data_IF_240836409422
#
_entry.id   IF_240836409422
#
_cell.length_a   1.000
_cell.length_b   1.000
_cell.length_c   1.000
_cell.angle_alpha   90.00
_cell.angle_beta   90.00
_cell.angle_gamma   90.00
#
_symmetry.space_group_name_H-M   'P 1'
#
loop_
_entity.id
_entity.type
_entity.pdbx_description
1 polymer ?
#
# COMPACT_ATOMS: atom_id res chain seq x y z
N UNK A 1 12.94 36.07 -14.33
CA UNK A 1 11.73 35.04 -13.76
C UNK A 1 12.30 33.57 -14.00
N UNK A 2 13.04 33.01 -15.03
CA UNK A 2 13.40 31.64 -14.81
C UNK A 2 14.41 31.43 -14.18
N UNK A 3 15.81 31.89 -13.88
CA UNK A 3 16.62 31.53 -13.02
C UNK A 3 16.42 31.90 -11.35
N UNK A 4 15.48 32.44 -11.20
CA UNK A 4 14.66 32.00 -9.87
C UNK A 4 14.03 31.23 -9.60
N UNK A 5 13.45 30.17 -10.23
CA UNK A 5 12.73 29.21 -10.72
C UNK A 5 13.84 28.10 -10.35
N UNK A 6 14.66 27.81 -11.28
CA UNK A 6 15.93 27.07 -11.43
C UNK A 6 16.65 26.77 -9.74
N UNK A 7 17.04 27.89 -9.38
CA UNK A 7 17.31 27.89 -7.81
C UNK A 7 15.82 27.17 -7.08
N UNK A 8 15.07 27.52 -7.02
CA UNK A 8 13.89 27.02 -6.39
C UNK A 8 14.08 25.52 -6.57
N UNK A 9 14.07 24.91 -7.69
CA UNK A 9 13.31 23.23 -7.96
C UNK A 9 14.98 22.85 -7.61
N UNK A 10 16.60 23.75 -7.56
CA UNK A 10 17.35 22.78 -7.07
C UNK A 10 17.32 22.86 -5.78
N UNK A 11 16.74 23.89 -4.49
CA UNK A 11 16.48 24.03 -3.53
C UNK A 11 15.67 23.13 -2.88
N UNK A 12 14.42 22.65 -4.04
CA UNK A 12 13.58 21.97 -3.22
C UNK A 12 14.29 20.46 -3.69
N UNK A 13 14.89 20.20 -4.49
CA UNK A 13 15.24 18.26 -4.76
C UNK A 13 16.35 18.24 -4.12
N UNK A 14 17.24 19.37 -3.75
CA UNK A 14 18.50 19.03 -2.42
C UNK A 14 17.23 18.87 -0.85
N UNK A 15 16.08 19.69 -0.56
CA UNK A 15 15.50 19.50 0.30
C UNK A 15 14.82 18.31 0.61
N UNK A 16 13.93 17.72 -0.87
CA UNK A 16 13.69 15.98 -0.88
C UNK A 16 14.46 15.29 -0.66
N UNK A 17 16.12 15.28 -0.93
CA UNK A 17 16.87 14.21 -0.56
C UNK A 17 16.99 14.43 0.91
N UNK A 18 17.45 15.79 1.06
CA UNK A 18 17.81 15.66 2.87
C UNK A 18 16.62 15.07 3.78
N UNK A 19 15.25 15.39 3.23
CA UNK A 19 14.18 14.61 3.79
C UNK A 19 14.01 13.60 3.88
N UNK A 20 14.75 12.89 2.79
CA UNK A 20 14.57 11.32 2.60
C UNK A 20 15.32 10.63 3.28
N UNK A 21 16.40 11.22 3.85
CA UNK A 21 17.50 10.95 4.28
C UNK A 21 17.27 10.62 5.94
N UNK A 22 16.74 11.99 6.36
CA UNK A 22 15.92 11.98 7.63
C UNK A 22 14.95 10.92 7.85
N UNK A 23 14.00 11.02 6.80
CA UNK A 23 13.06 10.01 7.16
C UNK A 23 13.44 8.77 7.10
N UNK A 24 14.26 8.34 6.22
CA UNK A 24 14.53 7.23 6.26
C UNK A 24 14.99 6.42 7.93
N UNK A 25 15.99 7.25 8.34
CA UNK A 25 16.41 7.07 9.93
C UNK A 25 15.04 7.03 10.94
N UNK A 26 14.93 8.17 10.70
CA UNK A 26 13.27 8.19 11.71
C UNK A 26 12.82 7.40 11.23
N UNK A 27 12.07 6.39 10.37
CA UNK A 27 11.41 5.37 10.53
C UNK A 27 11.70 4.07 10.51
N UNK A 28 13.07 3.73 10.84
CA UNK A 28 13.72 2.70 11.45
C UNK A 28 13.38 2.84 12.61
N UNK A 29 13.41 3.81 13.88
CA UNK A 29 13.05 4.24 14.57
C UNK A 29 11.66 3.97 15.54
N UNK A 30 10.96 4.76 14.69
CA UNK A 30 9.50 4.98 15.02
C UNK A 30 8.73 4.42 14.60
N UNK A 31 9.01 3.65 13.15
CA UNK A 31 8.00 2.59 12.49
C UNK A 31 6.87 4.45 12.02
N UNK A 32 6.90 4.11 10.80
CA UNK A 32 5.03 4.80 10.21
C UNK A 32 3.73 4.59 10.54
N UNK A 33 3.45 4.94 11.62
CA UNK A 33 1.71 4.82 11.67
C UNK A 33 0.81 4.52 10.65
N UNK A 34 0.89 4.03 9.68
CA UNK A 34 0.15 3.62 8.58
C UNK A 34 0.70 2.20 7.82
N UNK A 35 -0.92 1.68 8.21
CA UNK A 35 -1.01 0.49 7.70
C UNK A 35 -1.15 -0.88 8.84
N UNK A 36 0.41 -1.83 8.68
CA UNK A 36 0.12 -2.60 9.99
C UNK A 36 0.18 -1.79 11.41
N UNK A 37 1.19 -0.31 11.72
CA UNK A 37 1.15 0.00 12.74
C UNK A 37 0.54 1.45 13.19
N UNK A 38 -0.87 1.47 12.56
CA UNK A 38 -2.11 2.10 12.87
C UNK A 38 -2.30 1.47 14.03
N UNK A 39 -2.23 2.88 14.91
CA UNK A 39 -2.93 2.55 16.02
C UNK A 39 -4.52 3.22 16.27
N UNK A 40 -5.00 2.35 17.26
CA UNK A 40 -6.51 2.72 17.43
C UNK A 40 -7.10 3.85 17.63
N UNK A 41 -6.84 5.09 17.67
CA UNK A 41 -7.08 5.99 18.40
C UNK A 41 -7.30 7.21 17.39
N UNK A 42 -6.97 7.18 15.86
CA UNK A 42 -7.48 8.61 15.66
C UNK A 42 -9.11 8.78 15.41
N UNK A 43 -9.76 9.77 15.22
CA UNK A 43 -10.85 10.16 15.22
C UNK A 43 -11.10 10.20 13.78
N UNK A 44 -10.24 11.00 12.86
CA UNK A 44 -10.48 11.07 11.31
C UNK A 44 -9.61 10.18 10.32
N UNK A 45 -10.20 8.91 9.90
CA UNK A 45 -9.35 8.02 8.80
C UNK A 45 -9.99 8.23 7.89
N UNK A 46 -9.62 7.94 6.90
CA UNK A 46 -9.75 7.59 5.55
C UNK A 46 -10.53 6.53 5.12
N UNK A 47 -10.99 6.15 4.01
CA UNK A 47 -11.06 4.69 3.37
C UNK A 47 -9.98 4.90 2.63
N UNK A 48 -9.39 3.26 2.79
CA UNK A 48 -8.31 2.91 2.10
C UNK A 48 -7.94 3.54 1.14
N UNK A 49 -8.81 3.15 -0.57
CA UNK A 49 -9.12 3.59 -1.75
C UNK A 49 -9.27 5.44 -1.83
N UNK A 50 -9.83 5.78 -0.63
CA UNK A 50 -10.14 7.28 -0.44
C UNK A 50 -8.59 7.61 -0.60
N UNK A 51 -8.30 7.56 0.45
CA UNK A 51 -6.64 7.96 0.74
C UNK A 51 -5.67 7.72 -0.36
N UNK A 52 -5.39 6.43 -0.80
CA UNK A 52 -4.78 6.17 -1.85
C UNK A 52 -4.42 7.16 -3.02
N UNK A 53 -5.79 7.33 -3.47
CA UNK A 53 -6.47 8.10 -4.54
C UNK A 53 -5.80 9.48 -4.29
N UNK A 54 -6.37 10.25 -3.33
CA UNK A 54 -6.26 11.51 -3.53
C UNK A 54 -4.82 11.98 -3.11
N UNK A 55 -4.42 10.81 -2.11
CA UNK A 55 -3.02 11.27 -1.81
C UNK A 55 -1.62 11.17 -2.96
N UNK A 56 -2.15 10.07 -3.98
CA UNK A 56 -0.98 10.25 -5.03
C UNK A 56 -1.69 10.49 -6.35
N UNK A 57 -2.91 11.11 -6.92
CA UNK A 57 -3.17 11.59 -7.74
C UNK A 57 -2.39 13.16 -8.03
N UNK A 58 -2.23 14.08 -7.60
CA UNK A 58 -1.49 14.96 -7.80
C UNK A 58 -0.21 14.52 -8.59
N UNK A 59 0.26 13.63 -7.90
CA UNK A 59 1.64 13.56 -9.10
C UNK A 59 1.30 12.60 -10.61
N UNK A 60 -0.26 12.72 -10.93
CA UNK A 60 -0.24 12.30 -12.47
C UNK A 60 -0.99 13.83 -12.70
N UNK A 61 -1.82 14.66 -11.77
CA UNK A 61 -2.56 15.90 -12.26
C UNK A 61 -1.42 17.15 -13.05
N UNK A 62 -0.43 17.19 -11.55
CA UNK A 62 0.49 18.40 -11.73
C UNK A 62 1.97 18.23 -12.80
N UNK A 63 2.10 17.12 -13.21
CA UNK A 63 2.62 16.96 -14.49
C UNK A 63 1.52 17.23 -16.06
N UNK A 64 0.49 16.56 -16.16
CA UNK A 64 -0.01 16.79 -16.69
C UNK A 64 -0.74 18.29 -16.74
N UNK A 65 -1.25 18.81 -15.85
CA UNK A 65 -1.15 20.15 -15.88
C UNK A 65 -0.07 21.27 -16.58
N UNK A 66 1.04 21.28 -16.01
CA UNK A 66 2.30 21.54 -16.51
C UNK A 66 2.79 21.59 -18.08
N UNK A 67 2.14 19.72 -18.38
CA UNK A 67 2.38 20.21 -20.42
C UNK A 67 1.32 20.65 -20.81
N UNK A 68 0.10 21.42 -20.36
CA UNK A 68 -0.75 21.78 -21.24
C UNK A 68 -0.77 23.35 -20.68
N UNK A 69 -0.36 23.74 -19.67
CA UNK A 69 -0.69 25.08 -19.03
C UNK A 69 0.74 25.76 -19.80
N UNK A 70 1.63 25.32 -19.87
CA UNK A 70 2.79 25.94 -20.16
C UNK A 70 3.43 25.52 -21.40
N UNK A 71 4.52 26.88 -21.96
CA UNK A 71 5.29 26.35 -23.02
C UNK A 71 6.15 25.49 -23.00
N UNK A 72 6.36 24.32 -23.14
CA UNK A 72 6.70 22.69 -22.62
C UNK A 72 7.76 22.73 -23.71
N UNK A 73 8.75 23.65 -24.01
CA UNK A 73 9.64 23.46 -25.04
C UNK A 73 10.42 22.36 -24.84
N UNK A 74 11.15 21.80 -23.84
CA UNK A 74 11.61 20.62 -23.80
C UNK A 74 11.26 19.29 -24.40
N UNK A 75 10.20 19.65 -24.28
CA UNK A 75 9.00 18.37 -24.76
C UNK A 75 9.10 17.82 -26.13
N UNK A 76 9.55 18.84 -27.31
CA UNK A 76 9.79 18.07 -28.04
C UNK A 76 10.92 17.46 -29.08
N UNK A 77 12.39 17.07 -27.54
CA UNK A 77 12.95 16.48 -27.66
C UNK A 77 12.64 14.57 -26.88
N UNK A 78 12.81 13.85 -27.78
CA UNK A 78 12.34 12.18 -27.45
C UNK A 78 13.06 12.21 -26.21
N UNK A 79 14.25 12.40 -25.27
CA UNK A 79 14.28 11.61 -24.28
C UNK A 79 13.26 12.50 -23.09
N UNK A 80 12.89 13.61 -22.98
CA UNK A 80 12.52 14.56 -22.27
C UNK A 80 11.16 13.41 -22.21
N UNK A 81 10.60 13.48 -23.28
CA UNK A 81 9.19 12.96 -23.63
C UNK A 81 8.76 11.47 -23.07
N UNK A 82 10.05 10.89 -23.29
CA UNK A 82 9.90 9.04 -22.83
C UNK A 82 9.89 9.45 -21.07
N UNK A 83 10.63 10.13 -20.73
CA UNK A 83 10.91 10.17 -19.31
C UNK A 83 9.90 10.70 -18.65
N UNK A 84 9.30 11.64 -19.10
CA UNK A 84 7.85 12.36 -17.93
C UNK A 84 6.61 11.00 -18.77
N UNK A 85 6.70 10.05 -19.87
CA UNK A 85 5.97 9.70 -19.95
C UNK A 85 6.16 7.92 -19.07
N UNK A 86 7.48 7.98 -18.82
CA UNK A 86 7.63 7.04 -17.73
C UNK A 86 7.06 7.06 -16.07
N UNK A 87 7.34 8.41 -16.08
CA UNK A 87 6.49 9.20 -14.83
C UNK A 87 5.28 8.79 -14.59
N UNK A 88 4.03 9.31 -15.97
CA UNK A 88 2.77 9.29 -15.82
C UNK A 88 2.42 7.98 -16.15
N UNK A 89 2.80 7.32 -16.49
CA UNK A 89 2.57 5.56 -16.52
C UNK A 89 2.37 4.65 -15.62
N UNK A 90 3.58 5.31 -14.85
CA UNK A 90 3.80 4.93 -13.21
C UNK A 90 3.01 5.35 -12.30
N UNK A 91 2.40 6.79 -12.35
CA UNK A 91 1.29 7.20 -11.68
C UNK A 91 -0.13 7.09 -11.93
N UNK A 92 -0.25 6.36 -13.26
CA UNK A 92 -1.61 6.23 -14.34
C UNK A 92 -1.91 4.75 -13.19
N UNK A 93 -0.82 4.14 -13.09
CA UNK A 93 -1.03 2.61 -12.62
C UNK A 93 -1.21 2.72 -10.60
N UNK A 94 -0.33 3.61 -10.06
CA UNK A 94 -0.85 3.93 -8.89
C UNK A 94 -2.05 5.05 -8.04
N UNK A 95 -1.70 5.84 -9.11
CA UNK A 95 -3.33 6.59 -8.53
C UNK A 95 -4.70 5.80 -8.89
N UNK A 96 -4.98 5.07 -9.96
CA UNK A 96 -5.91 5.28 -10.71
C UNK A 96 -6.61 3.64 -10.71
N UNK A 97 -5.06 2.69 -11.08
CA UNK A 97 -5.51 1.11 -10.98
C UNK A 97 -5.33 1.00 -9.72
N UNK A 98 -4.05 1.10 -9.11
CA UNK A 98 -4.52 0.27 -7.73
C UNK A 98 -4.66 0.34 -6.63
N UNK A 99 -5.50 1.65 -6.47
CA UNK A 99 -6.43 1.81 -5.48
C UNK A 99 -7.40 1.27 -5.49
N UNK A 100 -7.96 1.27 -6.51
CA UNK A 100 -9.16 0.26 -6.92
C UNK A 100 -9.29 -1.50 -6.61
N UNK A 101 -7.83 -1.80 -7.04
CA UNK A 101 -7.51 -3.26 -6.21
C UNK A 101 -7.55 -3.55 -5.39
N UNK A 102 -7.18 -2.51 -4.45
CA UNK A 102 -7.01 -2.88 -2.99
C UNK A 102 -8.01 -3.68 -2.13
N UNK A 103 -7.81 -4.93 -1.52
CA UNK A 103 -8.71 -5.43 -0.66
C UNK A 103 -8.47 -5.36 0.56
N UNK A 104 -9.68 -5.22 0.78
CA UNK A 104 -9.76 -5.53 2.67
C UNK A 104 -8.54 -4.29 3.52
N UNK A 105 -8.07 -2.44 3.28
CA UNK A 105 -7.65 -2.31 3.81
C UNK A 105 -7.67 -1.46 4.85
N UNK A 106 -7.23 -1.86 5.94
CA UNK A 106 -7.01 -0.92 7.18
C UNK A 106 -6.96 1.02 6.78
N UNK A 107 -8.15 2.01 7.32
CA UNK A 107 -8.04 3.04 7.06
C UNK A 107 -7.11 3.74 7.44
N UNK A 108 -6.72 4.36 6.70
CA UNK A 108 -5.73 5.46 6.69
C UNK A 108 -6.08 6.86 7.50
N UNK A 109 -4.94 6.84 8.31
CA UNK A 109 -4.97 8.52 9.18
C UNK A 109 -5.08 9.67 8.00
N UNK A 110 -5.77 10.87 8.47
CA UNK A 110 -5.58 11.76 7.37
C UNK A 110 -4.52 12.71 7.40
N UNK A 111 -3.89 13.04 8.41
CA UNK A 111 -2.37 13.15 8.44
C UNK A 111 -1.34 13.02 7.55
N UNK A 112 -1.27 11.51 7.46
CA UNK A 112 -0.40 11.18 6.76
C UNK A 112 -1.48 10.92 4.80
N UNK A 113 -2.11 11.11 4.73
CA UNK A 113 -2.92 11.45 3.66
C UNK A 113 -2.26 12.70 3.34
N UNK A 114 -2.80 13.82 3.97
CA UNK A 114 -2.20 15.39 3.97
C UNK A 114 -0.47 15.43 3.41
N UNK A 115 0.08 14.59 4.07
CA UNK A 115 1.61 14.59 3.80
C UNK A 115 2.46 14.28 3.06
N UNK A 116 1.57 12.85 2.46
CA UNK A 116 1.67 12.39 0.85
C UNK A 116 0.88 13.15 0.33
N UNK A 117 0.27 13.90 0.08
CA UNK A 117 -0.75 14.52 -0.99
C UNK A 117 -0.15 15.79 -1.10
N UNK A 118 0.71 16.31 -0.18
CA UNK A 118 2.12 17.10 -0.07
C UNK A 118 2.84 16.93 -1.17
N UNK A 119 3.65 15.90 -0.42
CA UNK A 119 4.77 15.58 -1.12
C UNK A 119 4.67 15.03 -2.41
N UNK A 120 3.90 14.30 -3.16
CA UNK A 120 3.24 13.85 -4.93
C UNK A 120 2.88 14.92 -5.23
N UNK A 121 2.41 16.35 -4.63
CA UNK A 121 2.32 17.71 -5.55
C UNK A 121 3.40 17.98 -5.95
N UNK A 122 4.38 18.43 -4.81
CA UNK A 122 5.78 18.50 -4.72
C UNK A 122 6.57 18.10 -5.78
N UNK A 123 6.60 16.94 -5.64
CA UNK A 123 7.40 16.01 -6.40
C UNK A 123 7.05 16.08 -7.68
N UNK A 124 5.89 16.10 -7.98
CA UNK A 124 5.27 15.88 -9.46
C UNK A 124 5.50 17.23 -10.02
N UNK A 125 5.53 18.52 -9.45
CA UNK A 125 5.95 19.76 -9.68
C UNK A 125 7.46 19.91 -10.08
N UNK A 126 8.13 19.20 -9.53
CA UNK A 126 10.07 19.10 -9.32
C UNK A 126 10.03 18.38 -10.51
N UNK A 127 9.33 17.26 -10.85
CA UNK A 127 10.14 16.03 -12.22
C UNK A 127 9.57 16.78 -13.45
N UNK A 128 8.34 17.32 -13.74
CA UNK A 128 7.53 17.58 -14.80
C UNK A 128 7.99 19.04 -15.14
N UNK A 129 8.23 19.83 -14.28
CA UNK A 129 8.82 21.48 -14.51
C UNK A 129 9.89 20.88 -15.11
N UNK A 130 11.12 20.43 -14.28
CA UNK A 130 12.60 19.98 -14.58
C UNK A 130 12.95 19.26 -16.20
N UNK A 131 11.68 18.38 -16.36
CA UNK A 131 12.32 17.94 -18.10
C UNK A 131 11.22 18.56 -19.11
N UNK A 132 10.36 19.42 -18.74
CA UNK A 132 9.29 20.13 -19.67
C UNK A 132 10.12 21.59 -19.90
N UNK A 133 11.19 22.51 -19.16
CA UNK A 133 11.49 23.08 -19.31
C UNK A 133 13.39 23.53 -19.36
N UNK A 134 13.86 22.84 -18.55
CA UNK A 134 15.61 22.80 -18.00
C UNK A 134 15.81 21.61 -18.48
N UNK A 135 15.76 20.59 -18.64
CA UNK A 135 16.37 19.30 -19.14
C UNK A 135 16.97 19.42 -20.36
N UNK A 136 18.48 19.43 -20.46
CA UNK A 136 18.69 19.78 -22.00
C UNK A 136 19.23 17.82 -21.98
N UNK A 137 18.67 16.90 -22.57
CA UNK A 137 19.08 15.52 -23.28
C UNK A 137 19.33 16.19 -25.07
N UNK A 138 20.19 15.42 -25.42
CA UNK A 138 20.52 15.13 -27.50
C UNK A 138 19.63 14.24 -27.63
N UNK A 139 19.01 14.21 -28.76
CA UNK A 139 18.09 13.36 -29.56
C UNK A 139 18.28 11.71 -29.58
N UNK A 140 20.12 11.75 -29.65
CA UNK A 140 20.85 10.26 -29.52
C UNK A 140 20.75 9.84 -28.25
N UNK A 141 20.75 10.33 -27.22
CA UNK A 141 20.45 10.12 -25.99
C UNK A 141 19.48 8.93 -25.59
N UNK A 142 18.17 8.76 -26.34
CA UNK A 142 17.57 7.62 -26.23
C UNK A 142 18.05 6.29 -26.50
N UNK A 143 19.26 6.27 -27.22
CA UNK A 143 20.24 5.10 -27.78
C UNK A 143 21.69 4.82 -26.47
N UNK A 144 21.39 6.01 -26.00
CA UNK A 144 23.14 6.30 -24.88
C UNK A 144 22.78 4.84 -24.07
N UNK A 145 23.55 4.09 -23.55
CA UNK A 145 23.18 3.08 -22.76
C UNK A 145 23.06 3.31 -21.16
N UNK A 146 23.47 4.53 -20.79
CA UNK A 146 22.73 5.47 -19.81
C UNK A 146 21.48 5.27 -19.69
N UNK A 147 20.62 5.63 -20.76
CA UNK A 147 18.91 5.66 -20.97
C UNK A 147 18.65 4.34 -20.88
N UNK A 148 19.46 3.63 -21.84
CA UNK A 148 18.55 1.95 -22.14
C UNK A 148 18.62 1.05 -20.91
N UNK A 149 19.69 1.38 -19.57
CA UNK A 149 19.78 0.65 -18.50
C UNK A 149 19.19 1.21 -17.69
N UNK A 150 18.82 2.66 -17.61
CA UNK A 150 17.63 3.24 -16.90
C UNK A 150 16.30 3.15 -17.14
N UNK A 151 15.84 2.84 -18.46
CA UNK A 151 14.79 2.13 -18.82
C UNK A 151 14.57 0.86 -18.43
N UNK A 152 15.08 -0.23 -18.76
CA UNK A 152 15.24 -1.13 -17.98
C UNK A 152 14.88 -1.63 -16.91
N UNK A 153 15.66 -1.02 -15.83
CA UNK A 153 15.79 -0.93 -14.58
C UNK A 153 14.03 -0.48 -13.93
N UNK A 154 13.68 0.83 -14.60
CA UNK A 154 12.69 1.63 -14.40
C UNK A 154 11.19 0.20 -14.75
N UNK A 155 11.82 -0.24 -15.75
CA UNK A 155 10.29 -0.94 -16.47
C UNK A 155 10.54 -2.50 -15.61
N UNK A 156 11.73 -2.95 -15.09
CA UNK A 156 11.87 -4.30 -14.03
C UNK A 156 11.41 -4.03 -12.69
N UNK A 157 11.90 -2.62 -12.87
CA UNK A 157 11.57 -2.16 -11.40
C UNK A 157 9.85 -2.02 -11.13
N UNK A 158 8.77 -1.79 -12.08
CA UNK A 158 7.51 -1.67 -12.39
C UNK A 158 6.96 -2.78 -12.36
N UNK A 159 7.22 -3.56 -13.61
CA UNK A 159 6.64 -4.99 -12.81
C UNK A 159 6.49 -5.69 -11.85
N UNK A 160 8.19 -5.74 -11.24
CA UNK A 160 7.81 -6.37 -9.79
C UNK A 160 7.37 -5.51 -8.67
N UNK A 161 7.12 -4.70 -8.70
CA UNK A 161 5.99 -3.75 -8.01
C UNK A 161 4.83 -4.46 -8.25
N UNK A 162 4.33 -4.20 -9.04
CA UNK A 162 3.08 -4.51 -10.12
C UNK A 162 2.38 -6.47 -9.87
N UNK A 163 3.36 -6.64 -9.83
CA UNK A 163 3.33 -8.27 -9.15
C UNK A 163 3.35 -8.36 -8.26
N UNK A 164 3.98 -8.03 -7.02
CA UNK A 164 4.55 -7.89 -5.53
C UNK A 164 2.95 -7.52 -5.05
N UNK A 165 2.50 -6.24 -5.70
CA UNK A 165 1.29 -5.69 -5.16
C UNK A 165 0.04 -6.75 -5.25
N UNK A 166 -0.21 -7.69 -6.73
CA UNK A 166 -0.60 -8.74 -7.15
C UNK A 166 -0.71 -9.92 -6.45
N UNK A 167 0.61 -10.39 -5.43
CA UNK A 167 0.37 -11.61 -4.50
C UNK A 167 0.30 -10.84 -2.96
N UNK A 168 0.60 -9.43 -2.84
CA UNK A 168 0.16 -8.92 -0.96
C UNK A 168 -1.77 -8.98 -1.64
N UNK A 169 -2.32 -8.51 -2.54
CA UNK A 169 -4.13 -8.35 -2.79
C UNK A 169 -4.65 -10.37 -2.62
N UNK A 170 -4.01 -11.08 -3.37
CA UNK A 170 -4.65 -12.57 -3.17
C UNK A 170 -3.92 -13.11 -1.96
N UNK A 171 -3.43 -12.57 -0.90
CA UNK A 171 -3.52 -13.36 0.60
C UNK A 171 -4.40 -12.70 1.14
N UNK A 172 -5.30 -11.77 0.97
CA UNK A 172 -6.58 -11.05 1.76
C UNK A 172 -7.75 -11.86 0.83
N UNK A 173 -8.99 -12.18 1.72
CA UNK A 173 -9.93 -13.03 1.00
C UNK A 173 -10.74 -11.92 0.50
N UNK A 174 -11.91 -11.70 -0.21
CA UNK A 174 -12.84 -10.66 -0.48
C UNK A 174 -14.04 -10.73 0.68
N UNK A 175 -13.50 -9.45 1.50
CA UNK A 175 -14.60 -9.13 2.84
C UNK A 175 -13.43 -9.65 4.19
N UNK A 176 -12.51 -9.86 3.98
CA UNK A 176 -11.78 -9.80 5.73
C UNK A 176 -11.42 -8.86 5.87
N UNK A 177 -11.76 -8.29 7.14
CA UNK A 177 -10.90 -6.92 7.29
C UNK A 177 -9.96 -7.53 8.53
N UNK A 178 -8.39 -8.03 8.14
CA UNK A 178 -7.66 -8.53 9.35
C UNK A 178 -6.92 -9.59 8.08
N UNK A 179 -5.60 -9.55 8.83
CA UNK A 179 -3.97 -9.89 8.34
C UNK A 179 -5.06 -11.76 9.08
N UNK A 180 -4.58 -12.65 8.03
CA UNK A 180 -4.61 -13.92 8.52
C UNK A 180 -3.29 -14.13 9.26
N UNK A 181 -3.67 -14.57 10.65
CA UNK A 181 -2.56 -15.15 11.58
C UNK A 181 -2.02 -16.29 10.89
N UNK A 182 -0.78 -16.23 10.59
CA UNK A 182 -0.21 -17.37 10.53
C UNK A 182 -0.09 -18.47 12.03
N UNK A 183 -1.05 -19.05 12.15
CA UNK A 183 -0.65 -19.82 13.39
C UNK A 183 0.83 -20.52 12.73
N UNK A 184 1.62 -20.15 13.89
CA UNK A 184 3.40 -20.50 13.63
C UNK A 184 3.21 -21.87 14.75
N UNK A 185 2.96 -22.72 14.18
CA UNK A 185 3.11 -24.11 14.79
C UNK A 185 4.43 -24.12 15.68
N UNK A 186 4.07 -23.45 16.69
CA UNK A 186 5.07 -23.65 17.94
C UNK A 186 4.05 -23.98 19.15
N UNK A 187 4.07 -25.26 20.03
CA UNK A 187 3.39 -26.05 20.63
C UNK A 187 4.20 -25.25 22.04
N UNK A 188 3.49 -24.31 22.19
CA UNK A 188 4.03 -23.41 23.86
C UNK A 188 2.75 -24.42 24.59
N UNK A 189 3.29 -25.30 25.09
CA UNK A 189 2.34 -25.87 26.35
C UNK A 189 2.36 -24.79 27.21
N UNK A 190 1.14 -23.89 27.53
CA UNK A 190 1.08 -22.90 28.71
C UNK A 190 0.09 -23.90 29.42
N UNK A 191 0.59 -24.57 30.11
CA UNK A 191 0.13 -25.23 31.60
C UNK A 191 -1.01 -24.05 32.60
N UNK A 192 -2.21 -24.23 32.55
CA UNK A 192 -2.47 -23.19 33.33
C UNK A 192 -3.97 -23.93 33.25
N UNK A 193 -4.80 -24.55 34.12
CA UNK A 193 -5.64 -24.90 34.85
C UNK A 193 -6.75 -24.71 33.66
N UNK A 194 -8.29 -25.78 33.82
CA UNK A 194 -9.17 -26.24 33.55
C UNK A 194 -9.34 -25.84 31.72
N UNK A 195 -9.54 -26.96 31.21
CA UNK A 195 -10.18 -27.94 29.90
C UNK A 195 -9.06 -27.72 28.35
N UNK A 196 -9.36 -29.20 28.44
CA UNK A 196 -8.55 -29.10 26.88
C UNK A 196 -9.63 -29.42 25.91
N UNK A 197 -9.87 -28.32 25.04
CA UNK A 197 -10.66 -28.60 24.20
C UNK A 197 -9.50 -28.43 22.95
N UNK A 198 -10.04 -29.99 21.95
CA UNK A 198 -9.36 -30.50 21.31
C UNK A 198 -10.33 -29.72 20.09
N UNK A 199 -10.06 -29.22 19.07
CA UNK A 199 -10.62 -28.53 17.53
C UNK A 199 -9.84 -29.56 16.54
N UNK A 200 -10.63 -30.23 16.03
CA UNK A 200 -10.83 -31.03 15.05
C UNK A 200 -10.14 -29.96 13.96
N UNK A 201 -9.14 -30.60 12.64
CA UNK A 201 -9.06 -29.83 11.51
C UNK A 201 -10.48 -29.70 10.63
N UNK A 202 -10.36 -28.31 10.02
CA UNK A 202 -11.43 -27.88 9.30
C UNK A 202 -12.43 -26.98 9.81
N UNK A 203 -12.37 -26.90 10.66
CA UNK A 203 -13.53 -25.86 11.45
C UNK A 203 -13.53 -24.32 11.43
N UNK A 204 -14.27 -23.86 10.50
CA UNK A 204 -14.24 -22.12 10.43
C UNK A 204 -14.66 -21.69 11.56
N UNK A 205 -14.21 -21.29 12.87
CA UNK A 205 -15.25 -20.63 13.66
C UNK A 205 -15.53 -18.58 13.46
N UNK A 206 -16.56 -18.46 13.30
CA UNK A 206 -17.13 -17.31 13.39
C UNK A 206 -16.90 -16.37 14.26
N UNK A 207 -16.25 -14.78 14.81
CA UNK A 207 -17.02 -14.42 15.88
C UNK A 207 -18.08 -13.94 15.87
N UNK A 208 -19.00 -14.11 17.19
CA UNK A 208 -19.86 -13.69 17.54
C UNK A 208 -21.15 -13.91 17.92
N UNK A 209 -21.46 -14.89 18.21
CA UNK A 209 -22.59 -15.65 18.74
C UNK A 209 -22.35 -16.59 20.23
N UNK A 210 -22.59 -16.05 20.82
CA UNK A 210 -22.70 -16.75 22.77
C UNK A 210 -22.49 -18.07 22.42
N UNK A 211 -21.62 -19.11 23.11
CA UNK A 211 -21.87 -20.03 23.34
C UNK A 211 -23.43 -20.56 23.77
N UNK A 212 -24.13 -21.21 23.15
CA UNK A 212 -25.36 -21.91 23.61
C UNK A 212 -24.40 -23.31 23.76
N UNK A 213 -24.88 -23.96 25.05
CA UNK A 213 -24.35 -25.26 24.90
C UNK A 213 -25.12 -26.28 24.19
N UNK A 214 -25.37 -26.80 23.31
CA UNK A 214 -25.98 -27.98 22.50
C UNK A 214 -25.82 -29.09 23.02
N UNK A 215 -27.03 -29.76 24.04
CA UNK A 215 -27.28 -30.90 24.29
C UNK A 215 -27.40 -31.87 23.50
N UNK A 216 -26.61 -32.74 22.74
CA UNK A 216 -26.24 -33.78 22.19
C UNK A 216 -26.89 -35.39 22.73
N UNK A 217 -27.99 -35.55 23.13
CA UNK A 217 -28.14 -37.09 23.69
C UNK A 217 -27.58 -38.10 22.47
N UNK A 218 -27.50 -38.78 22.88
CA UNK A 218 -26.47 -40.12 22.03
C UNK A 218 -27.41 -41.43 22.44
N UNK A 219 -27.92 -41.91 21.72
CA UNK A 219 -28.68 -43.33 22.28
C UNK A 219 -28.00 -44.27 22.04
N UNK A 220 -26.93 -44.84 23.07
CA UNK A 220 -26.43 -46.34 22.79
C UNK A 220 -25.99 -47.08 24.30
N UNK A 221 -26.43 -48.03 24.91
CA UNK A 221 -25.39 -48.35 25.74
C UNK A 221 -26.71 -48.21 27.20
N UNK A 222 -27.74 -49.09 27.50
CA UNK A 222 -28.36 -49.34 28.33
C UNK A 222 -29.17 -50.44 28.21
N UNK A 223 -28.64 -51.45 27.63
CA UNK A 223 -29.40 -53.26 27.62
C UNK A 223 -29.08 -53.41 29.16
N UNK A 224 -30.03 -54.10 29.74
CA UNK A 224 -30.18 -54.95 30.96
C UNK A 224 -30.66 -54.59 32.29
N UNK A 225 -31.76 -55.18 32.63
CA UNK A 225 -32.19 -55.06 33.83
C UNK A 225 -33.55 -53.92 34.45
N UNK A 226 -34.60 -54.01 33.88
CA UNK A 226 -36.15 -55.44 34.48
C UNK A 226 -35.83 -55.74 36.25
N UNK A 227 -36.82 -55.10 36.60
CA UNK A 227 -38.00 -54.78 36.56
C UNK A 227 -38.51 -54.85 38.19
N UNK A 228 -39.87 -54.13 38.29
CA UNK A 228 -40.48 -53.12 39.45
C UNK A 228 -41.43 -53.27 40.52
N UNK A 229 -41.79 -52.24 40.58
CA UNK A 229 -43.10 -52.58 42.25
C UNK A 229 -42.25 -51.99 43.39
N UNK A 230 -42.66 -50.48 43.75
CA UNK A 230 -44.17 -50.19 44.51
C UNK A 230 -44.58 -50.66 45.70
N UNK A 231 -45.04 -49.93 46.71
CA UNK A 231 -45.36 -48.41 46.61
C UNK A 231 -44.00 -47.36 47.64
#
# INVERSE_FOLDING_TARGET
MELAERFLLDALAYLECALGVLFSVLLEVVGLPYGRYTSPGSAWQLSATTAWVVQELPSLVVPLFVCVATAAERLCRWPNRVLLAMFVVHYIHRSLIFPFLIRGGKPTSWYVCVMAFVFCTYNGYLQSRYLSHYAVYADDWVTDPRFLTGFVLWLTGMLINIHSDGILRNLRQPGQTGRPVRVREHSQLLWGGAGVVWLRPGQLVRPGRGFRPVHLLCPALQSEAASPVVP
#
